data_IF_659472834378
#
_entry.id   IF_659472834378
#
_cell.length_a   1.000
_cell.length_b   1.000
_cell.length_c   1.000
_cell.angle_alpha   90.00
_cell.angle_beta   90.00
_cell.angle_gamma   90.00
#
_symmetry.space_group_name_H-M   'P 1'
#
loop_
_entity.id
_entity.type
_entity.pdbx_description
1 polymer ?
#
# COMPACT_ATOMS: atom_id res chain seq x y z
N UNK A 1 -13.69 17.83 25.04
CA UNK A 1 -12.24 18.19 24.57
C UNK A 1 -12.12 17.85 23.27
N UNK A 2 -11.78 18.12 22.72
CA UNK A 2 -11.03 17.30 21.11
C UNK A 2 -9.71 17.49 21.57
N UNK A 3 -9.28 16.27 21.87
CA UNK A 3 -7.77 15.25 22.16
C UNK A 3 -7.24 15.98 20.31
N UNK A 4 -5.80 16.89 20.63
CA UNK A 4 -5.20 17.01 19.34
C UNK A 4 -5.08 15.86 18.92
N UNK A 5 -4.62 15.86 17.69
CA UNK A 5 -4.03 14.54 16.76
C UNK A 5 -2.88 14.66 17.65
N UNK A 6 -2.16 13.29 17.91
CA UNK A 6 -0.84 12.82 18.49
C UNK A 6 0.44 12.80 17.43
N UNK A 7 1.42 13.38 16.82
CA UNK A 7 1.98 12.98 15.89
C UNK A 7 3.14 11.88 16.42
N UNK A 8 2.78 10.74 15.37
CA UNK A 8 3.72 9.44 15.47
C UNK A 8 4.83 8.77 14.55
N UNK A 9 4.64 9.64 13.38
CA UNK A 9 5.78 9.49 12.20
C UNK A 9 6.83 10.89 12.57
N UNK A 10 7.76 10.71 13.02
CA UNK A 10 9.05 11.82 13.18
C UNK A 10 9.89 11.19 12.24
N UNK A 11 11.07 12.65 11.73
CA UNK A 11 12.18 12.34 10.86
C UNK A 11 12.58 11.17 10.56
N UNK A 12 12.67 10.59 12.27
CA UNK A 12 13.70 9.38 12.40
C UNK A 12 13.36 7.99 11.41
N UNK A 13 11.78 8.02 11.43
CA UNK A 13 11.17 6.83 10.75
C UNK A 13 11.21 7.22 9.74
N UNK A 14 10.87 8.15 9.36
CA UNK A 14 10.58 8.42 7.87
C UNK A 14 12.57 8.30 6.83
N UNK A 15 13.06 8.59 7.89
CA UNK A 15 14.53 8.21 7.32
C UNK A 15 14.76 6.66 7.39
N UNK A 16 14.51 5.95 8.13
CA UNK A 16 14.78 4.67 7.98
C UNK A 16 13.96 4.37 6.89
N UNK A 17 12.22 4.49 6.38
CA UNK A 17 11.82 4.05 5.61
C UNK A 17 12.24 4.61 4.32
N UNK A 18 12.43 5.97 4.04
CA UNK A 18 13.33 6.34 2.88
C UNK A 18 14.51 5.53 2.65
N UNK A 19 15.66 5.31 3.53
CA UNK A 19 16.82 4.60 3.07
C UNK A 19 16.21 3.03 3.09
N UNK A 20 15.33 2.53 3.80
CA UNK A 20 15.12 1.03 2.72
C UNK A 20 14.55 1.36 1.67
N UNK A 21 13.65 1.95 1.13
CA UNK A 21 13.57 2.29 -0.09
C UNK A 21 14.50 2.57 -1.34
N UNK A 22 15.37 3.70 -0.37
CA UNK A 22 16.81 3.47 -1.74
C UNK A 22 17.74 2.40 -1.80
N UNK A 23 17.79 1.47 -0.73
CA UNK A 23 18.63 0.96 -0.58
C UNK A 23 18.31 -1.07 -0.67
N UNK A 24 17.33 -1.19 -1.16
CA UNK A 24 16.51 -2.33 -1.44
C UNK A 24 16.55 -3.31 -2.54
N UNK A 25 17.45 -4.50 -2.53
CA UNK A 25 17.71 -5.70 -3.12
C UNK A 25 16.83 -6.34 -3.91
N UNK A 26 15.77 -6.31 -3.17
CA UNK A 26 14.68 -7.40 -3.44
C UNK A 26 12.87 -6.61 -2.89
N UNK A 27 12.22 -6.24 -4.36
CA UNK A 27 11.08 -5.72 -4.24
C UNK A 27 9.83 -6.14 -2.81
N UNK A 28 9.99 -7.95 -2.53
CA UNK A 28 9.18 -7.98 -1.61
C UNK A 28 9.34 -7.85 -0.57
N UNK A 29 10.37 -8.10 -0.40
CA UNK A 29 11.32 -8.00 1.15
C UNK A 29 11.05 -6.32 1.34
N UNK A 30 11.15 -5.51 0.59
CA UNK A 30 11.38 -4.25 0.37
C UNK A 30 9.31 -3.77 1.13
N UNK A 31 8.32 -4.06 0.42
CA UNK A 31 7.20 -4.07 0.54
C UNK A 31 6.59 -4.86 2.07
N UNK A 32 7.22 -5.86 2.31
CA UNK A 32 7.24 -6.64 3.71
C UNK A 32 7.61 -5.54 5.34
N UNK A 33 8.94 -4.80 4.28
CA UNK A 33 9.81 -3.96 5.42
C UNK A 33 8.87 -2.73 5.60
N UNK A 34 8.55 -2.55 4.71
CA UNK A 34 7.67 -0.96 4.61
C UNK A 34 6.18 -1.31 5.43
N UNK A 35 5.68 -1.97 5.26
CA UNK A 35 4.08 -2.93 6.00
C UNK A 35 4.26 -3.22 7.75
N UNK A 36 5.70 -4.05 7.84
CA UNK A 36 5.91 -3.71 9.54
C UNK A 36 6.86 -2.70 9.93
N UNK A 37 7.49 -1.45 9.13
CA UNK A 37 8.14 -0.41 9.56
C UNK A 37 6.87 0.67 9.47
N UNK A 38 6.19 0.95 9.13
CA UNK A 38 4.69 1.76 9.03
C UNK A 38 3.79 1.42 10.30
N UNK A 39 3.36 0.08 10.45
CA UNK A 39 2.49 -0.73 11.25
C UNK A 39 3.04 0.00 12.47
N UNK A 40 4.40 -0.55 12.93
CA UNK A 40 5.11 -0.09 14.13
C UNK A 40 6.03 1.14 14.61
N UNK A 41 6.30 1.96 13.50
CA UNK A 41 6.30 3.57 13.36
C UNK A 41 4.68 4.35 14.30
N UNK A 42 3.45 3.90 13.61
CA UNK A 42 2.53 3.77 13.88
C UNK A 42 1.78 3.54 15.66
N UNK A 43 2.46 2.56 15.59
CA UNK A 43 1.73 1.86 16.76
C UNK A 43 0.27 1.09 16.42
N UNK A 44 0.32 1.02 15.07
CA UNK A 44 -0.90 0.48 14.98
C UNK A 44 -1.44 -1.16 15.23
N UNK A 45 -2.12 -1.46 15.47
CA UNK A 45 -3.19 -2.46 15.18
C UNK A 45 -2.71 -3.25 14.00
N UNK A 46 -2.62 -2.64 12.90
CA UNK A 46 -1.90 -3.38 11.32
C UNK A 46 -1.48 -2.46 10.85
N UNK A 47 -0.91 -3.09 9.56
CA UNK A 47 -0.71 -2.38 8.13
C UNK A 47 -1.06 -3.38 7.40
N UNK A 48 -1.42 -2.48 5.92
CA UNK A 48 -1.01 -3.16 4.65
C UNK A 48 -0.71 -2.88 3.25
N UNK A 49 -0.63 -3.52 2.25
CA UNK A 49 -0.05 -3.02 0.86
C UNK A 49 -1.07 -3.89 0.10
N UNK A 50 -1.46 -2.81 -0.66
CA UNK A 50 -2.37 -3.79 -1.80
C UNK A 50 -2.03 -3.20 -2.88
N UNK A 51 -1.80 -3.62 -3.90
CA UNK A 51 -1.94 -3.03 -5.38
C UNK A 51 -3.19 -3.07 -6.02
N UNK A 52 -3.61 -2.89 -7.33
CA UNK A 52 -4.55 -2.55 -8.09
C UNK A 52 -4.37 -3.56 -9.16
N UNK A 53 -5.03 -4.44 -8.80
CA UNK A 53 -5.62 -5.42 -10.55
C UNK A 53 -6.51 -4.47 -11.35
N UNK A 54 -6.33 -3.89 -12.31
CA UNK A 54 -6.90 -3.42 -13.20
C UNK A 54 -7.85 -4.25 -14.05
N UNK A 55 -7.79 -5.66 -14.21
CA UNK A 55 -8.80 -6.21 -15.05
C UNK A 55 -10.33 -6.52 -14.16
N UNK A 56 -9.65 -6.96 -13.00
CA UNK A 56 -10.21 -7.57 -11.91
C UNK A 56 -11.19 -6.51 -10.91
N UNK A 57 -10.76 -5.52 -11.19
CA UNK A 57 -11.14 -3.79 -10.59
C UNK A 57 -11.20 -4.04 -9.22
N UNK A 58 -10.00 -4.83 -8.79
CA UNK A 58 -10.37 -4.94 -7.38
C UNK A 58 -8.58 -5.03 -6.83
N UNK A 59 -8.46 -5.03 -5.52
CA UNK A 59 -7.38 -4.79 -4.92
C UNK A 59 -6.64 -5.79 -4.60
N UNK A 60 -5.33 -6.31 -4.82
CA UNK A 60 -5.00 -7.67 -3.86
C UNK A 60 -3.94 -7.42 -2.92
N UNK A 61 -4.09 -8.33 -2.07
CA UNK A 61 -2.84 -8.29 -0.75
C UNK A 61 -1.48 -8.67 -1.29
N UNK A 62 -0.28 -7.54 -1.41
CA UNK A 62 0.65 -8.17 -1.41
C UNK A 62 1.36 -8.38 0.04
N UNK A 63 1.54 -7.40 0.69
CA UNK A 63 1.70 -7.87 2.36
C UNK A 63 1.58 -7.24 3.27
N UNK A 64 1.34 -7.34 4.66
CA UNK A 64 0.63 -6.97 5.74
C UNK A 64 1.79 -6.91 7.02
N UNK A 65 1.47 -6.32 7.97
CA UNK A 65 1.95 -6.48 9.23
C UNK A 65 0.84 -6.31 10.36
N UNK A 66 0.30 -7.60 11.38
CA UNK A 66 -0.05 -7.18 12.62
C UNK A 66 -2.16 -7.58 12.13
N UNK A 67 -1.99 -7.90 11.16
CA UNK A 67 -3.44 -8.59 10.73
C UNK A 67 -3.55 -9.98 10.44
N UNK A 68 -4.18 -10.58 10.57
CA UNK A 68 -4.56 -12.34 10.85
C UNK A 68 -4.70 -12.90 9.09
N UNK A 69 -4.83 -13.94 9.44
CA UNK A 69 -4.97 -14.52 7.87
C UNK A 69 -6.41 -14.56 7.44
N UNK A 70 -7.19 -14.45 8.24
CA UNK A 70 -8.50 -14.96 8.32
C UNK A 70 -9.19 -13.31 7.58
N UNK A 71 -8.72 -12.37 8.32
CA UNK A 71 -8.49 -11.02 8.06
C UNK A 71 -8.01 -10.64 6.55
N UNK A 72 -7.11 -11.01 6.43
CA UNK A 72 -6.32 -10.79 4.74
C UNK A 72 -7.59 -11.85 3.47
N UNK A 73 -7.43 -12.80 3.74
CA UNK A 73 -8.26 -13.87 3.37
C UNK A 73 -9.83 -13.45 3.25
N UNK A 74 -10.22 -12.48 3.73
CA UNK A 74 -11.96 -12.24 3.86
C UNK A 74 -12.46 -12.10 2.50
N UNK A 75 -12.31 -11.58 1.35
CA UNK A 75 -12.73 -11.92 0.17
C UNK A 75 -11.62 -10.39 -0.33
N UNK A 76 -12.21 -10.31 -2.02
CA UNK A 76 -11.88 -9.39 -2.62
C UNK A 76 -12.10 -7.93 -2.34
N UNK A 77 -11.14 -6.98 -2.47
CA UNK A 77 -11.52 -5.56 -2.07
C UNK A 77 -11.80 -4.69 -3.37
N UNK A 78 -13.39 -4.60 -3.56
CA UNK A 78 -13.96 -3.99 -4.56
C UNK A 78 -13.32 -2.82 -4.56
N UNK A 79 -13.07 -1.93 -6.01
CA UNK A 79 -13.18 -0.29 -5.73
C UNK A 79 -14.24 0.53 -6.31
N UNK A 80 -14.76 1.03 -5.01
CA UNK A 80 -15.87 1.59 -4.83
C UNK A 80 -15.77 3.27 -5.94
N UNK A 81 -15.91 3.62 -7.05
CA UNK A 81 -15.95 4.56 -7.80
C UNK A 81 -15.93 5.90 -7.48
N UNK A 82 -16.66 6.14 -6.03
CA UNK A 82 -17.29 7.43 -5.41
C UNK A 82 -16.56 7.51 -3.92
N UNK A 83 -15.78 6.81 -3.69
CA UNK A 83 -15.23 7.01 -1.89
C UNK A 83 -14.14 6.27 -1.67
N UNK A 84 -12.93 6.08 -2.71
CA UNK A 84 -11.94 5.05 -2.24
C UNK A 84 -10.57 5.77 -3.15
N UNK A 85 -9.39 5.69 -1.57
CA UNK A 85 -8.36 6.71 -2.19
C UNK A 85 -7.74 6.29 -3.24
N UNK A 86 -7.95 4.74 -4.61
CA UNK A 86 -7.25 5.21 -5.44
C UNK A 86 -8.57 5.79 -6.56
N UNK A 87 -10.00 5.98 -6.14
CA UNK A 87 -10.59 6.92 -7.24
C UNK A 87 -10.51 8.16 -6.95
N UNK A 88 -10.34 8.74 -5.67
CA UNK A 88 -10.03 10.36 -5.63
C UNK A 88 -8.28 10.77 -5.69
N UNK A 89 -7.99 9.39 -5.41
CA UNK A 89 -5.84 10.07 -5.50
C UNK A 89 -5.81 10.87 -3.76
N UNK A 90 -6.60 10.50 -3.06
CA UNK A 90 -6.48 11.36 -1.68
C UNK A 90 -6.24 10.12 -0.58
N UNK A 91 -6.29 10.80 0.36
CA UNK A 91 -6.03 9.62 1.48
C UNK A 91 -7.37 10.05 2.00
N UNK A 92 -7.84 8.45 2.22
CA UNK A 92 -9.15 8.62 2.97
C UNK A 92 -9.44 8.03 4.40
N UNK A 93 -10.05 8.57 4.97
CA UNK A 93 -9.92 8.01 6.83
C UNK A 93 -11.52 7.66 6.77
N UNK A 94 -11.44 6.08 7.71
CA UNK A 94 -12.78 6.37 8.34
C UNK A 94 -12.86 6.04 9.55
N UNK A 95 -13.52 6.66 10.06
CA UNK A 95 -13.32 6.40 11.23
C UNK A 95 -13.97 5.56 12.68
N UNK A 96 -14.97 4.82 11.98
CA UNK A 96 -15.92 3.87 12.50
C UNK A 96 -15.98 2.97 11.15
N UNK A 97 -14.98 1.49 11.26
CA UNK A 97 -15.19 0.62 10.51
C UNK A 97 -16.32 0.04 10.54
N UNK A 98 -17.22 -0.44 11.50
CA UNK A 98 -18.55 -1.10 11.61
C UNK A 98 -19.50 -0.63 11.38
N UNK A 99 -19.72 0.48 10.87
CA UNK A 99 -20.75 1.51 10.73
C UNK A 99 -20.86 2.62 9.21
N UNK A 100 -19.62 2.24 8.59
CA UNK A 100 -19.12 3.31 7.78
C UNK A 100 -19.77 2.45 6.14
N UNK A 101 -20.67 3.04 5.71
CA UNK A 101 -20.87 2.37 3.87
C UNK A 101 -19.86 2.34 3.40
N UNK A 102 -18.56 2.40 3.56
CA UNK A 102 -17.36 3.03 2.86
C UNK A 102 -16.90 1.32 2.79
N UNK A 103 -17.55 0.82 3.67
CA UNK A 103 -16.28 -0.70 4.33
C UNK A 103 -16.92 -2.30 3.51
N UNK A 104 -16.60 -2.51 3.10
CA UNK A 104 -17.21 -4.00 2.53
C UNK A 104 -17.28 -5.02 3.31
N UNK A 105 -16.01 -5.08 4.43
CA UNK A 105 -16.44 -6.12 5.61
C UNK A 105 -15.93 -5.56 6.77
N UNK A 106 -17.28 -4.91 6.84
CA UNK A 106 -17.67 -4.43 8.76
C UNK A 106 -17.61 -5.91 9.75
N UNK A 107 -18.24 -6.61 9.60
CA UNK A 107 -18.51 -7.46 10.45
C UNK A 107 -16.84 -8.36 10.22
N UNK A 108 -15.93 -8.41 9.51
CA UNK A 108 -14.59 -9.18 9.76
C UNK A 108 -13.26 -8.09 9.78
N UNK A 109 -13.79 -6.86 9.86
CA UNK A 109 -13.58 -5.47 10.71
C UNK A 109 -13.30 -5.73 12.29
N UNK A 110 -14.88 -5.57 12.55
CA UNK A 110 -15.27 -5.98 14.18
C UNK A 110 -14.32 -7.56 14.71
N UNK A 111 -14.40 -8.82 13.87
CA UNK A 111 -13.57 -9.99 14.51
C UNK A 111 -12.00 -9.44 14.78
N UNK A 112 -11.58 -8.79 13.89
CA UNK A 112 -9.99 -8.49 13.95
C UNK A 112 -9.42 -7.50 14.93
N UNK A 113 -10.82 -7.10 15.42
CA UNK A 113 -10.68 -5.63 16.53
C UNK A 113 -10.11 -4.27 15.65
N UNK A 114 -10.80 -4.17 14.63
CA UNK A 114 -10.04 -2.81 13.54
C UNK A 114 -11.56 -2.11 14.14
N UNK A 115 -11.09 -0.86 14.55
CA UNK A 115 -12.56 0.34 14.45
C UNK A 115 -12.30 1.48 13.36
N UNK A 116 -10.79 1.97 13.43
CA UNK A 116 -10.61 2.75 11.85
C UNK A 116 -9.68 2.52 11.44
N UNK A 117 -9.51 3.36 10.22
CA UNK A 117 -8.26 3.03 9.05
C UNK A 117 -8.20 4.29 8.51
N UNK A 118 -6.93 4.14 7.66
CA UNK A 118 -6.35 5.53 7.35
C UNK A 118 -6.20 4.62 6.00
N UNK A 119 -6.17 5.24 4.22
CA UNK A 119 -6.05 4.30 3.48
C UNK A 119 -5.35 5.82 2.45
N UNK A 120 -4.03 5.64 2.79
CA UNK A 120 -2.86 6.33 1.50
C UNK A 120 -2.79 5.64 0.50
N UNK A 121 -3.20 6.41 -1.20
CA UNK A 121 -2.73 6.17 -2.45
C UNK A 121 -1.24 5.93 -2.45
N UNK A 122 -1.16 4.68 -3.25
CA UNK A 122 0.26 5.04 -3.63
C UNK A 122 0.32 4.73 -5.35
N UNK A 123 0.63 6.47 -5.48
CA UNK A 123 0.72 7.27 -6.72
C UNK A 123 2.13 6.35 -7.26
N UNK A 124 2.33 6.55 -8.61
CA UNK A 124 3.37 6.31 -9.92
C UNK A 124 3.23 7.16 -10.72
N UNK A 125 3.70 8.49 -10.87
CA UNK A 125 3.52 9.56 -11.79
C UNK A 125 2.12 10.17 -11.83
N UNK A 126 0.81 9.36 -12.98
CA UNK A 126 0.20 9.82 -13.20
C UNK A 126 -1.20 8.94 -12.64
N UNK A 127 -0.74 7.73 -12.66
CA UNK A 127 -1.10 6.03 -12.15
C UNK A 127 -1.53 6.26 -10.68
N UNK A 128 -2.71 5.42 -10.25
CA UNK A 128 -2.61 5.32 -9.05
C UNK A 128 -2.52 3.70 -9.13
N UNK A 129 -1.68 3.14 -8.69
CA UNK A 129 -1.34 1.47 -8.60
C UNK A 129 -1.76 1.10 -7.03
N UNK A 130 -1.72 1.27 -5.96
CA UNK A 130 -2.40 0.51 -4.68
C UNK A 130 -2.83 1.59 -3.96
N UNK A 131 -2.78 0.99 -2.87
CA UNK A 131 -2.80 1.49 -1.29
C UNK A 131 -1.70 1.18 -0.34
N UNK A 132 -1.50 1.83 0.65
CA UNK A 132 -1.20 1.66 2.10
C UNK A 132 -2.45 1.93 2.79
N UNK A 133 -3.08 0.72 3.78
CA UNK A 133 -4.13 0.83 4.89
C UNK A 133 -3.15 0.86 6.60
N UNK A 134 -3.33 1.77 7.04
CA UNK A 134 -2.80 1.97 8.55
C UNK A 134 -4.16 0.85 9.07
N UNK A 135 -4.09 0.77 10.34
CA UNK A 135 -5.74 -0.27 10.60
C UNK A 135 -5.22 0.44 12.79
N UNK A 136 -6.65 0.82 13.03
CA UNK A 136 -6.30 0.93 15.00
C UNK A 136 -7.69 0.24 15.17
N UNK A 137 -7.24 -0.08 16.38
CA UNK A 137 -8.03 -0.65 17.47
C UNK A 137 -9.28 0.20 18.33
N UNK A 138 -8.86 1.37 18.31
CA UNK A 138 -9.98 2.55 18.66
C UNK A 138 -10.09 3.58 17.65
N UNK A 139 -11.00 4.48 17.79
CA UNK A 139 -11.33 5.62 16.97
C UNK A 139 -9.97 6.81 16.88
N UNK A 140 -9.42 7.61 16.47
CA UNK A 140 -8.22 7.95 16.04
C UNK A 140 -8.08 9.03 14.91
N UNK A 141 -8.22 10.04 15.70
CA UNK A 141 -7.19 11.51 14.70
C UNK A 141 -6.13 11.31 14.21
N UNK A 142 -5.58 11.35 12.81
CA UNK A 142 -4.13 11.38 12.12
C UNK A 142 -3.77 12.72 12.29
N UNK A 143 -2.44 12.88 13.05
CA UNK A 143 -2.06 13.96 12.61
C UNK A 143 -1.50 14.69 11.31
N UNK A 144 -1.90 15.71 10.72
CA UNK A 144 -1.65 15.94 9.06
C UNK A 144 -0.11 16.33 8.44
N UNK A 145 0.81 16.20 9.92
CA UNK A 145 2.20 15.91 8.90
C UNK A 145 2.55 14.05 8.99
N UNK A 146 1.87 13.46 9.67
CA UNK A 146 2.15 11.92 9.51
C UNK A 146 1.08 11.57 8.30
N UNK A 147 0.26 12.25 7.68
CA UNK A 147 0.24 11.74 6.53
C UNK A 147 0.48 12.31 5.18
N UNK A 148 0.92 13.67 6.06
CA UNK A 148 1.95 14.43 4.72
C UNK A 148 3.24 13.16 4.22
N UNK A 149 3.63 12.96 5.21
CA UNK A 149 5.05 11.95 5.45
C UNK A 149 4.58 10.69 4.81
N UNK A 150 3.29 9.85 5.08
CA UNK A 150 3.19 8.97 4.41
C UNK A 150 2.76 8.99 3.26
N UNK A 151 2.22 10.08 2.26
CA UNK A 151 1.89 10.47 0.65
C UNK A 151 3.32 10.19 0.25
N UNK A 152 4.34 10.99 0.73
CA UNK A 152 5.65 10.97 0.38
C UNK A 152 6.66 9.84 -0.13
N UNK A 153 6.18 8.65 1.13
CA UNK A 153 6.93 7.81 1.54
C UNK A 153 5.88 7.00 0.44
N UNK A 154 4.39 6.76 0.40
CA UNK A 154 3.80 6.65 -0.68
C UNK A 154 4.23 6.44 -2.22
N UNK A 155 4.40 7.40 -2.76
CA UNK A 155 4.67 8.04 -3.81
C UNK A 155 6.26 7.69 -4.36
N UNK A 156 7.15 7.61 -3.52
CA UNK A 156 8.13 7.12 -3.18
C UNK A 156 8.20 5.17 -3.62
N UNK A 157 7.63 4.81 -3.16
CA UNK A 157 7.26 3.15 -3.10
C UNK A 157 6.45 2.88 -4.43
N UNK A 158 5.38 4.32 -4.94
CA UNK A 158 5.03 3.92 -6.46
C UNK A 158 5.79 3.79 -7.38
N UNK A 159 7.10 4.92 -7.58
CA UNK A 159 8.06 5.16 -8.48
C UNK A 159 8.91 3.62 -8.37
N UNK A 160 8.98 3.42 -7.06
CA UNK A 160 9.97 1.90 -7.13
C UNK A 160 9.71 0.39 -7.85
N UNK A 161 8.08 0.44 -7.53
CA UNK A 161 7.26 -0.68 -7.95
C UNK A 161 7.10 -0.43 -9.76
N UNK A 162 7.11 0.32 -10.19
CA UNK A 162 6.82 1.55 -11.79
C UNK A 162 8.30 0.50 -12.18
N UNK A 163 9.89 1.51 -11.55
CA UNK A 163 11.02 0.60 -12.19
C UNK A 163 11.46 -0.16 -11.77
N UNK A 164 10.95 -1.36 -11.11
CA UNK A 164 10.85 -2.63 -10.78
C UNK A 164 10.35 -3.65 -11.83
N UNK A 165 9.18 -3.38 -12.55
CA UNK A 165 8.14 -3.99 -13.14
C UNK A 165 8.91 -3.42 -14.72
N UNK A 166 9.47 -2.12 -15.36
CA UNK A 166 10.36 -1.79 -16.31
C UNK A 166 11.58 -3.23 -16.17
N UNK A 167 12.16 -3.15 -14.99
CA UNK A 167 13.41 -3.88 -15.31
C UNK A 167 12.83 -5.38 -15.60
N UNK A 168 12.12 -5.75 -14.52
CA UNK A 168 11.56 -7.12 -14.99
C UNK A 168 11.32 -7.30 -16.58
N UNK A 169 10.74 -6.62 -17.14
CA UNK A 169 9.89 -6.28 -18.56
C UNK A 169 11.34 -6.46 -19.32
N UNK A 170 12.16 -5.74 -19.13
CA UNK A 170 13.76 -5.75 -19.92
C UNK A 170 14.61 -6.71 -19.96
N UNK A 171 14.33 -7.62 -18.71
CA UNK A 171 15.11 -8.40 -18.51
C UNK A 171 14.11 -9.93 -19.41
N UNK A 172 13.11 -9.98 -19.34
CA UNK A 172 12.18 -10.81 -19.76
C UNK A 172 12.47 -10.75 -21.82
N UNK A 173 12.55 -9.89 -22.33
CA UNK A 173 12.75 -9.41 -23.42
C UNK A 173 13.64 -9.97 -23.68
N UNK A 174 15.02 -9.42 -23.07
CA UNK A 174 16.68 -9.88 -23.25
C UNK A 174 16.35 -11.29 -23.45
N UNK A 175 16.04 -12.01 -22.57
CA UNK A 175 15.97 -13.31 -22.02
C UNK A 175 15.37 -14.05 -23.65
N UNK A 176 13.98 -13.20 -24.09
CA UNK A 176 13.44 -14.03 -25.49
C UNK A 176 14.12 -13.65 -26.80
N UNK A 177 15.24 -12.79 -26.53
CA UNK A 177 15.98 -12.42 -27.56
C UNK A 177 16.96 -13.30 -27.76
N UNK A 178 17.48 -13.75 -26.89
CA UNK A 178 18.98 -15.01 -26.58
C UNK A 178 18.14 -15.94 -27.03
N UNK A 179 16.82 -16.42 -26.42
CA UNK A 179 16.42 -17.73 -26.94
C UNK A 179 16.02 -17.90 -27.89
N UNK A 180 16.26 -16.56 -29.11
CA UNK A 180 15.72 -17.16 -30.47
C UNK A 180 16.74 -17.60 -31.12
N UNK A 181 16.53 -18.44 -32.35
CA UNK A 181 17.68 -19.02 -33.49
C UNK A 181 18.14 -17.99 -34.03
N UNK A 182 19.47 -18.72 -34.40
CA UNK A 182 20.55 -17.60 -35.00
C UNK A 182 19.73 -17.50 -36.37
N UNK A 183 19.56 -18.52 -37.05
CA UNK A 183 18.69 -17.59 -37.80
C UNK A 183 17.75 -16.78 -38.64
N UNK A 184 17.01 -16.04 -37.46
CA UNK A 184 15.82 -15.46 -37.18
C UNK A 184 16.87 -13.68 -36.90
N UNK A 185 17.59 -14.19 -36.48
CA UNK A 185 18.45 -12.54 -36.24
C UNK A 185 19.31 -12.21 -37.42
N UNK A 186 19.73 -13.37 -38.62
CA UNK A 186 20.11 -12.56 -39.77
C UNK A 186 19.85 -11.98 -40.84
N UNK A 187 18.31 -12.14 -40.55
CA UNK A 187 17.56 -11.26 -41.72
C UNK A 187 16.43 -9.96 -41.04
N UNK A 188 17.19 -9.73 -39.92
CA UNK A 188 16.82 -8.27 -39.60
C UNK A 188 18.06 -7.00 -40.34
#
# INVERSE_FOLDING_TARGET
MEEKPERRFYLKEFKAISHAISTYEDLNTLIRHLAEGTGRAFRAKGCSIMLLDERENQLFHVSSYGLSDEYINKGPVLLDPENCAICTGEPVFIEDMQNSPLVQYPKAAAKEGITSMLSIPIKSRQAIIGIIRIYEDKARVFHEEDIDALCVLSEHLGLVIETNGLKNFLDDVKSALTSLPLRLLEGL
#
